data_IF_381847657813
#
_entry.id   IF_381847657813
#
_cell.length_a   1.000
_cell.length_b   1.000
_cell.length_c   1.000
_cell.angle_alpha   90.00
_cell.angle_beta   90.00
_cell.angle_gamma   90.00
#
_symmetry.space_group_name_H-M   'P 1'
#
loop_
_entity.id
_entity.type
_entity.pdbx_description
1 polymer ?
#
# COMPACT_ATOMS: atom_id res chain seq x y z
N UNK A 1 21.77 -10.21 -7.76
CA UNK A 1 22.21 -10.60 -6.56
C UNK A 1 21.26 -11.27 -5.53
N UNK A 2 21.17 -9.86 -5.06
CA UNK A 2 20.59 -9.89 -3.11
C UNK A 2 19.17 -9.64 -3.32
N UNK A 3 18.56 -9.80 -4.77
CA UNK A 3 17.16 -10.21 -5.25
C UNK A 3 16.92 -10.64 -6.56
N UNK A 4 15.61 -11.79 -6.06
CA UNK A 4 16.07 -13.00 -7.80
C UNK A 4 14.87 -12.32 -8.56
N UNK A 5 14.91 -11.62 -9.93
CA UNK A 5 13.55 -11.43 -10.64
C UNK A 5 12.26 -12.10 -10.41
N UNK A 6 12.87 -13.59 -10.50
CA UNK A 6 10.81 -14.19 -10.53
C UNK A 6 9.95 -13.77 -8.84
N UNK A 7 11.55 -12.83 -7.44
CA UNK A 7 10.90 -12.80 -6.29
C UNK A 7 10.57 -11.21 -6.07
N UNK A 8 10.12 -10.53 -6.51
CA UNK A 8 9.80 -9.18 -7.03
C UNK A 8 8.94 -9.12 -5.74
N UNK A 9 9.22 -9.06 -4.09
CA UNK A 9 8.40 -8.40 -3.10
C UNK A 9 8.68 -7.09 -2.40
N UNK A 10 7.74 -7.09 -1.94
CA UNK A 10 7.98 -4.78 -0.82
C UNK A 10 9.47 -5.36 -0.43
N UNK A 11 10.02 -4.23 -0.68
CA UNK A 11 11.23 -3.80 -0.39
C UNK A 11 11.04 -4.08 1.12
N UNK A 12 10.10 -3.82 1.98
CA UNK A 12 10.25 -4.20 3.63
C UNK A 12 10.21 -5.75 3.39
N UNK A 13 10.11 -6.61 3.10
CA UNK A 13 10.53 -8.12 3.23
C UNK A 13 11.63 -8.53 3.14
N UNK A 14 12.83 -7.68 2.44
CA UNK A 14 14.23 -8.65 2.12
C UNK A 14 14.87 -7.69 2.18
N UNK A 15 14.88 -6.37 1.81
CA UNK A 15 15.68 -4.99 2.50
C UNK A 15 16.11 -5.27 3.79
N UNK A 16 15.54 -4.90 5.15
CA UNK A 16 16.10 -5.16 6.12
C UNK A 16 16.54 -6.37 6.89
N UNK A 17 16.14 -7.23 5.85
CA UNK A 17 17.10 -8.84 6.58
C UNK A 17 18.35 -9.07 5.84
N UNK A 18 18.49 -8.64 4.67
CA UNK A 18 19.86 -8.36 4.33
C UNK A 18 20.99 -7.43 4.85
N UNK A 19 20.22 -5.96 5.04
CA UNK A 19 20.55 -5.16 6.24
C UNK A 19 21.46 -6.14 7.47
N UNK A 20 20.45 -7.18 8.17
CA UNK A 20 21.02 -7.60 9.02
C UNK A 20 21.77 -8.62 8.90
N UNK A 21 21.57 -9.38 7.90
CA UNK A 21 22.84 -10.30 7.40
C UNK A 21 24.63 -9.20 6.97
N UNK A 22 24.27 -8.11 7.09
CA UNK A 22 25.24 -7.48 6.30
C UNK A 22 25.71 -7.17 8.01
N UNK A 23 25.26 -7.43 9.10
CA UNK A 23 26.04 -6.82 10.16
C UNK A 23 25.08 -5.91 10.89
N UNK A 24 24.36 -5.28 10.13
CA UNK A 24 23.79 -3.94 10.63
C UNK A 24 22.27 -4.05 11.29
N UNK A 25 21.79 -2.75 11.54
CA UNK A 25 20.20 -3.18 12.47
C UNK A 25 19.35 -2.63 11.19
N UNK A 26 18.81 -3.70 10.90
CA UNK A 26 17.64 -3.82 9.40
C UNK A 26 16.38 -3.12 10.13
N UNK A 27 16.00 -2.76 11.85
CA UNK A 27 14.70 -2.16 11.96
C UNK A 27 15.01 -1.20 11.61
N UNK A 28 15.97 -0.33 11.80
CA UNK A 28 16.03 0.77 10.91
C UNK A 28 15.80 1.02 9.73
N UNK A 29 15.93 0.50 8.55
CA UNK A 29 15.36 -0.29 7.18
C UNK A 29 13.80 -0.09 6.86
N UNK A 30 13.48 -1.29 8.17
CA UNK A 30 12.11 -1.68 8.34
C UNK A 30 11.43 -0.20 8.75
N UNK A 31 11.69 0.27 9.92
CA UNK A 31 10.96 1.17 10.42
C UNK A 31 11.14 2.26 9.33
N UNK A 32 11.85 2.78 8.67
CA UNK A 32 11.63 3.50 7.16
C UNK A 32 10.32 3.23 6.80
N UNK A 33 10.99 2.28 5.86
CA UNK A 33 9.80 1.63 4.83
C UNK A 33 8.62 1.61 5.46
N UNK A 34 8.23 1.23 7.21
CA UNK A 34 6.72 1.77 6.90
C UNK A 34 6.28 3.05 7.23
N UNK A 35 7.58 3.55 7.62
CA UNK A 35 6.83 5.24 7.94
C UNK A 35 6.46 5.92 6.00
N UNK A 36 6.70 5.64 5.22
CA UNK A 36 6.95 5.79 3.94
C UNK A 36 5.76 5.30 3.61
N UNK A 37 4.92 3.82 3.89
CA UNK A 37 3.77 3.19 3.35
C UNK A 37 2.46 4.12 4.56
N UNK A 38 3.12 4.34 5.66
CA UNK A 38 1.97 5.46 6.57
C UNK A 38 1.69 6.82 6.29
N UNK A 39 2.46 7.07 5.30
CA UNK A 39 2.90 8.60 4.99
C UNK A 39 1.97 8.80 3.77
N UNK A 40 1.84 7.32 3.34
CA UNK A 40 1.16 7.10 1.44
C UNK A 40 -0.47 6.99 1.96
N UNK A 41 -0.54 5.96 3.28
CA UNK A 41 -1.97 5.87 3.34
C UNK A 41 -2.59 7.23 3.64
N UNK A 42 -2.00 7.90 4.93
CA UNK A 42 -2.63 9.40 5.05
C UNK A 42 -2.94 10.13 4.03
N UNK A 43 -1.69 10.44 2.97
CA UNK A 43 -2.15 10.72 1.74
C UNK A 43 -3.55 10.40 0.98
N UNK A 44 -3.66 8.96 1.06
CA UNK A 44 -4.91 8.41 0.77
C UNK A 44 -6.10 9.21 0.90
N UNK A 45 -5.97 8.23 2.42
CA UNK A 45 -7.44 9.43 3.39
C UNK A 45 -7.78 10.85 2.96
N UNK A 46 -6.84 11.41 2.84
CA UNK A 46 -6.32 13.21 2.73
C UNK A 46 -7.70 13.62 1.53
N UNK A 47 -7.15 12.18 0.24
CA UNK A 47 -7.52 12.71 -1.31
C UNK A 47 -9.34 12.11 -1.09
N UNK A 48 -9.05 11.56 -0.48
CA UNK A 48 -10.96 10.03 -0.20
C UNK A 48 -11.71 11.58 0.70
N UNK A 49 -10.92 11.99 1.70
CA UNK A 49 -12.04 13.59 2.29
C UNK A 49 -11.88 14.06 1.05
N UNK A 50 -11.47 14.78 0.41
CA UNK A 50 -11.08 16.19 -0.86
C UNK A 50 -12.34 15.80 -1.84
N UNK A 51 -12.59 14.51 -1.87
CA UNK A 51 -13.27 14.04 -2.73
C UNK A 51 -14.95 14.01 -2.32
N UNK A 52 -15.33 13.32 -0.92
CA UNK A 52 -16.56 13.41 -1.09
C UNK A 52 -17.10 14.60 -0.37
N UNK A 53 -16.69 15.72 -0.46
CA UNK A 53 -16.95 16.95 0.30
C UNK A 53 -16.74 18.09 -0.52
N UNK A 54 -15.31 17.60 -1.71
CA UNK A 54 -15.26 19.12 -3.02
C UNK A 54 -14.55 20.26 -2.00
N UNK A 55 -13.67 19.99 -1.07
CA UNK A 55 -13.23 20.39 -0.39
C UNK A 55 -11.64 21.09 -0.50
N UNK A 56 -11.03 22.27 -0.51
CA UNK A 56 -10.51 22.87 -0.62
C UNK A 56 -9.72 23.57 1.06
N UNK A 57 -8.84 23.25 1.64
CA UNK A 57 -8.63 23.02 2.69
C UNK A 57 -8.29 24.79 3.60
N UNK A 58 -7.70 25.37 2.28
CA UNK A 58 -7.67 27.09 1.91
C UNK A 58 -8.78 27.53 2.55
N UNK A 59 -10.22 26.87 2.28
CA UNK A 59 -11.56 27.62 2.50
C UNK A 59 -11.89 27.51 3.86
N UNK A 60 -11.22 27.40 4.76
CA UNK A 60 -11.53 26.96 6.28
C UNK A 60 -12.23 28.47 6.76
N UNK A 61 -11.01 29.63 6.75
CA UNK A 61 -11.43 30.99 7.23
C UNK A 61 -12.88 31.31 6.44
N UNK A 62 -12.99 31.17 5.50
CA UNK A 62 -14.24 31.96 4.30
C UNK A 62 -15.42 31.32 5.10
N UNK A 63 -15.47 29.56 5.35
CA UNK A 63 -16.44 28.84 5.82
C UNK A 63 -16.50 29.07 7.04
N UNK A 64 -15.45 29.65 8.01
CA UNK A 64 -16.08 29.94 9.41
C UNK A 64 -16.95 31.10 9.31
N UNK A 65 -16.01 32.53 8.34
CA UNK A 65 -17.28 33.62 8.64
C UNK A 65 -18.48 33.19 7.57
N UNK A 66 -18.63 32.16 6.59
CA UNK A 66 -20.39 31.78 6.62
C UNK A 66 -20.78 31.51 7.80
N UNK A 67 -20.20 30.51 8.09
CA UNK A 67 -21.06 29.68 9.50
C UNK A 67 -21.27 30.92 10.70
N UNK A 68 -20.56 32.64 10.47
CA UNK A 68 -20.71 33.33 11.64
C UNK A 68 -22.07 33.96 11.12
N UNK A 69 -22.01 34.19 9.51
CA UNK A 69 -22.93 34.78 8.87
C UNK A 69 -24.41 34.35 9.14
N UNK A 70 -24.42 32.84 8.65
CA UNK A 70 -25.69 32.53 8.89
C UNK A 70 -25.81 32.27 10.36
N UNK A 71 -25.18 32.37 11.46
CA UNK A 71 -25.86 32.31 12.86
C UNK A 71 -26.00 33.17 12.93
N UNK A 72 -25.89 34.50 12.58
CA UNK A 72 -26.39 35.83 12.97
C UNK A 72 -27.53 36.16 12.54
N UNK A 73 -27.64 35.74 10.95
CA UNK A 73 -29.35 35.44 10.00
C UNK A 73 -30.43 34.66 10.73
N UNK A 74 -30.03 33.14 11.51
CA UNK A 74 -30.89 32.26 12.49
C UNK A 74 -31.19 33.38 13.62
N UNK A 75 -30.10 33.37 14.19
CA UNK A 75 -30.49 34.65 15.31
C UNK A 75 -31.54 35.88 15.21
N UNK A 76 -31.12 36.48 14.02
CA UNK A 76 -32.30 37.68 13.70
C UNK A 76 -33.63 36.78 13.95
N UNK A 77 -33.78 35.52 12.31
CA UNK A 77 -34.86 35.11 12.55
C UNK A 77 -35.81 34.77 13.39
N UNK A 78 -34.99 34.16 14.86
CA UNK A 78 -35.61 33.32 15.83
C UNK A 78 -36.28 34.61 16.50
N UNK A 79 -35.69 35.65 16.67
CA UNK A 79 -36.17 37.20 17.26
C UNK A 79 -37.49 37.76 16.16
N UNK A 80 -37.18 37.57 15.24
CA UNK A 80 -38.19 38.46 14.18
C UNK A 80 -39.73 36.98 15.03
N UNK A 81 -39.39 36.02 15.53
CA UNK A 81 -40.29 34.79 15.37
C UNK A 81 -40.53 34.71 16.87
N UNK A 82 -39.58 35.43 17.64
CA UNK A 82 -40.32 35.64 19.02
C UNK A 82 -40.97 36.34 19.20
N UNK A 83 -41.02 37.47 18.44
CA UNK A 83 -42.23 38.46 18.67
C UNK A 83 -43.47 38.97 18.17
N UNK A 84 -44.13 37.29 17.70
CA UNK A 84 -44.77 37.10 17.31
C UNK A 84 -45.97 36.94 18.52
N UNK A 85 -46.79 37.91 19.70
CA UNK A 85 -47.51 37.92 20.81
C UNK A 85 -48.84 37.34 20.47
N UNK A 86 -48.91 36.03 20.01
CA UNK A 86 -50.08 35.08 20.33
C UNK A 86 -51.00 35.75 21.32
N UNK A 87 -52.03 36.86 21.55
CA UNK A 87 -53.09 36.98 22.68
C UNK A 87 -54.55 36.81 22.13
N UNK A 88 -55.16 35.72 22.38
CA UNK A 88 -56.27 35.55 22.70
C UNK A 88 -56.96 34.73 24.27
N UNK A 89 -58.00 34.71 24.34
CA UNK A 89 -58.00 34.01 25.79
C UNK A 89 -58.28 32.50 26.09
N UNK A 90 -58.50 31.43 24.91
CA UNK A 90 -57.79 30.70 24.17
C UNK A 90 -56.55 30.05 24.58
N UNK A 91 -55.33 31.04 24.48
CA UNK A 91 -54.05 30.95 23.98
C UNK A 91 -52.75 29.74 24.88
N UNK A 92 -53.59 29.12 25.97
CA UNK A 92 -52.08 28.30 26.08
C UNK A 92 -52.58 27.02 25.70
N UNK A 93 -53.71 26.57 25.81
CA UNK A 93 -53.95 24.95 25.14
C UNK A 93 -53.43 24.80 23.88
N UNK A 94 -53.86 26.12 23.08
CA UNK A 94 -53.41 25.80 21.79
C UNK A 94 -51.80 26.44 21.09
N UNK A 95 -51.10 26.75 22.41
CA UNK A 95 -49.92 27.15 22.34
C UNK A 95 -48.95 26.05 22.32
N UNK A 96 -49.45 25.26 23.64
CA UNK A 96 -48.86 24.01 23.84
C UNK A 96 -48.74 22.84 22.64
N UNK A 97 -49.75 23.09 21.99
CA UNK A 97 -50.32 22.23 20.93
C UNK A 97 -49.49 22.44 19.90
N UNK A 98 -49.00 23.67 19.58
CA UNK A 98 -48.22 24.24 18.85
C UNK A 98 -46.71 23.68 18.41
N UNK A 99 -46.47 23.80 19.89
CA UNK A 99 -45.20 23.70 20.18
C UNK A 99 -44.55 22.20 20.17
N UNK A 100 -45.82 21.49 20.74
CA UNK A 100 -45.42 19.78 20.87
C UNK A 100 -45.23 19.42 18.99
N UNK A 101 -46.55 20.19 18.27
CA UNK A 101 -46.28 20.20 16.50
C UNK A 101 -44.97 20.77 16.13
N UNK A 102 -44.48 21.78 16.71
CA UNK A 102 -42.80 22.10 16.11
C UNK A 102 -42.11 21.10 16.48
N UNK A 103 -42.03 20.80 17.81
CA UNK A 103 -41.09 19.93 17.84
C UNK A 103 -40.58 18.17 17.07
N UNK A 104 -41.82 18.27 17.09
CA UNK A 104 -42.40 16.64 16.54
C UNK A 104 -42.14 17.59 14.55
N UNK A 105 -42.26 18.17 14.31
CA UNK A 105 -41.58 18.87 12.94
C UNK A 105 -40.02 19.04 12.69
N UNK A 106 -39.45 19.37 14.06
CA UNK A 106 -37.74 19.28 14.10
C UNK A 106 -37.17 18.10 14.46
N UNK A 107 -37.95 17.31 14.60
CA UNK A 107 -37.50 16.03 14.53
C UNK A 107 -37.76 15.05 13.18
N UNK A 108 -39.02 15.48 12.62
CA UNK A 108 -39.12 14.76 11.28
C UNK A 108 -38.10 15.85 10.08
N UNK A 109 -38.29 16.63 10.44
CA UNK A 109 -37.14 17.32 9.28
C UNK A 109 -35.86 17.27 9.36
N UNK A 110 -35.23 16.72 10.58
CA UNK A 110 -34.05 16.36 10.69
C UNK A 110 -33.56 14.99 10.10
N UNK A 111 -34.89 14.24 10.20
CA UNK A 111 -34.89 12.39 9.58
C UNK A 111 -34.89 12.90 8.41
N UNK A 112 -35.86 13.48 7.57
CA UNK A 112 -36.16 13.85 5.99
C UNK A 112 -34.53 14.28 5.37
N UNK A 113 -33.46 15.28 6.23
CA UNK A 113 -32.59 15.26 5.90
C UNK A 113 -31.41 14.46 5.88
N UNK A 114 -31.44 13.34 6.93
CA UNK A 114 -30.91 12.12 7.53
C UNK A 114 -31.42 11.28 6.03
N UNK A 115 -32.13 11.09 5.89
CA UNK A 115 -32.47 10.11 4.52
C UNK A 115 -32.26 10.72 3.02
N UNK A 116 -32.48 12.15 2.83
CA UNK A 116 -31.76 12.45 1.61
C UNK A 116 -30.45 12.60 1.92
N UNK A 117 -29.48 12.58 2.51
CA UNK A 117 -27.83 12.10 2.53
C UNK A 117 -27.77 11.09 2.62
N UNK A 118 -28.29 9.86 2.94
CA UNK A 118 -27.80 8.53 2.32
C UNK A 118 -28.51 8.00 0.85
N UNK A 119 -29.60 8.94 0.85
CA UNK A 119 -29.76 8.63 -0.77
C UNK A 119 -29.00 9.10 -1.31
N UNK A 120 -28.34 10.09 -1.64
CA UNK A 120 -27.28 11.04 -2.37
C UNK A 120 -25.89 9.99 -2.09
N UNK A 121 -25.42 9.48 -0.90
CA UNK A 121 -24.76 8.67 -0.67
C UNK A 121 -24.46 7.34 -1.41
N UNK A 122 -26.02 6.78 -1.58
CA UNK A 122 -26.22 5.83 -2.14
C UNK A 122 -26.20 5.53 -3.70
N UNK A 123 -26.72 6.98 -4.12
CA UNK A 123 -26.16 7.29 -6.06
C UNK A 123 -25.03 7.77 -5.97
N UNK A 124 -24.10 8.22 -5.28
CA UNK A 124 -22.58 8.76 -5.58
C UNK A 124 -21.97 7.47 -5.70
N UNK A 125 -22.39 6.26 -4.83
CA UNK A 125 -22.00 4.88 -4.80
C UNK A 125 -22.57 4.05 -5.84
N UNK A 126 -22.98 4.70 -6.59
CA UNK A 126 -24.31 4.03 -7.88
C UNK A 126 -23.52 4.07 -8.99
N UNK A 127 -22.65 5.72 -8.97
CA UNK A 127 -21.98 6.48 -9.99
C UNK A 127 -20.55 5.56 -10.57
N UNK A 128 -19.93 5.22 -8.92
CA UNK A 128 -18.32 5.12 -8.97
C UNK A 128 -18.70 3.36 -9.71
N UNK A 129 -19.58 2.63 -9.45
CA UNK A 129 -19.23 1.26 -9.50
C UNK A 129 -18.88 1.06 -11.08
N UNK A 130 -17.95 1.68 -11.95
CA UNK A 130 -17.34 1.65 -13.23
C UNK A 130 -16.17 1.11 -13.32
N UNK A 131 -15.42 0.62 -12.11
CA UNK A 131 -14.70 0.30 -12.38
C UNK A 131 -14.22 -1.19 -13.17
N UNK A 132 -14.57 -1.09 -13.85
CA UNK A 132 -14.57 -2.53 -14.87
C UNK A 132 -13.05 -3.15 -15.16
N UNK A 133 -12.17 -3.99 -14.78
CA UNK A 133 -11.08 -4.55 -14.71
C UNK A 133 -11.64 -5.01 -16.46
N UNK A 134 -10.88 -4.04 -18.03
CA UNK A 134 -10.79 -4.31 -19.23
C UNK A 134 -10.05 -5.45 -20.12
N UNK A 135 -10.16 -6.92 -19.39
CA UNK A 135 -9.27 -7.78 -20.36
C UNK A 135 -8.68 -7.38 -21.74
N UNK A 136 -9.45 -6.65 -22.18
CA UNK A 136 -8.93 -6.08 -23.94
C UNK A 136 -7.51 -4.92 -23.80
N UNK A 137 -7.84 -4.13 -22.77
CA UNK A 137 -6.68 -3.05 -22.86
C UNK A 137 -5.36 -3.75 -21.80
N UNK A 138 -5.71 -5.30 -21.27
CA UNK A 138 -4.44 -5.87 -21.01
C UNK A 138 -3.74 -6.25 -21.57
N UNK A 139 -4.58 -6.74 -22.71
CA UNK A 139 -3.87 -7.75 -23.97
C UNK A 139 -3.35 -6.87 -24.95
N UNK A 140 -4.17 -5.63 -24.86
CA UNK A 140 -3.27 -4.30 -25.69
C UNK A 140 -1.75 -4.10 -25.40
N UNK A 141 -1.91 -3.60 -24.11
CA UNK A 141 -0.48 -3.39 -23.16
C UNK A 141 0.30 -4.31 -23.16
N UNK A 142 -0.02 -6.18 -23.34
CA UNK A 142 0.96 -6.83 -23.48
C UNK A 142 1.61 -7.37 -25.14
N UNK A 143 0.46 -7.25 -25.95
CA UNK A 143 0.89 -6.81 -27.44
C UNK A 143 2.18 -5.60 -27.83
N UNK A 144 2.03 -4.69 -27.42
CA UNK A 144 2.68 -3.62 -27.54
C UNK A 144 4.02 -3.74 -26.66
N UNK A 145 4.45 -4.27 -25.66
CA UNK A 145 5.66 -4.80 -24.97
C UNK A 145 6.10 -5.94 -25.88
N UNK A 146 5.18 -6.64 -26.57
CA UNK A 146 5.93 -7.96 -27.18
C UNK A 146 6.13 -8.92 -26.92
N UNK A 147 5.45 -9.35 -25.44
CA UNK A 147 5.40 -9.74 -24.23
C UNK A 147 4.08 -11.36 -24.51
N UNK A 148 4.37 -12.83 -24.58
CA UNK A 148 3.48 -13.24 -25.13
C UNK A 148 2.62 -13.51 -23.32
N UNK A 149 1.13 -13.34 -23.63
CA UNK A 149 0.00 -13.22 -22.61
C UNK A 149 -0.28 -14.89 -22.47
N UNK A 150 -0.14 -15.38 -21.64
CA UNK A 150 -0.27 -16.60 -21.79
C UNK A 150 -1.91 -16.85 -21.20
N UNK A 151 -2.41 -18.30 -21.44
CA UNK A 151 -3.57 -18.55 -21.98
C UNK A 151 -4.41 -18.98 -20.14
N UNK A 152 -2.92 -19.18 -19.55
CA UNK A 152 -3.85 -19.52 -17.86
C UNK A 152 -4.21 -18.16 -17.46
N UNK A 153 -3.17 -17.04 -17.34
CA UNK A 153 -3.80 -15.61 -16.72
C UNK A 153 -4.60 -14.95 -17.75
N UNK A 154 -5.22 -15.27 -18.89
CA UNK A 154 -6.56 -15.21 -19.67
C UNK A 154 -7.56 -15.76 -18.76
N UNK A 155 -7.48 -16.90 -18.45
CA UNK A 155 -8.68 -17.78 -17.87
C UNK A 155 -8.54 -16.98 -16.78
N UNK A 156 -7.91 -16.68 -16.26
CA UNK A 156 -7.66 -16.14 -14.40
C UNK A 156 -8.08 -14.69 -14.69
N UNK A 157 -7.97 -13.86 -15.73
CA UNK A 157 -8.60 -12.53 -14.98
C UNK A 157 -10.13 -12.48 -15.82
N UNK A 158 -10.51 -13.57 -16.92
CA UNK A 158 -11.99 -14.03 -17.24
C UNK A 158 -12.53 -14.18 -16.09
N UNK A 159 -11.94 -15.21 -15.33
CA UNK A 159 -12.84 -15.72 -14.19
C UNK A 159 -12.63 -14.32 -13.15
N UNK A 160 -12.00 -13.54 -12.58
CA UNK A 160 -11.79 -12.44 -12.22
C UNK A 160 -12.58 -11.07 -12.91
N UNK A 161 -12.80 -11.11 -13.32
CA UNK A 161 -13.58 -10.04 -14.10
C UNK A 161 -15.15 -10.81 -14.17
N UNK A 162 -15.52 -11.91 -14.33
CA UNK A 162 -16.98 -12.67 -14.09
C UNK A 162 -16.80 -12.55 -12.18
N UNK A 163 -16.33 -12.87 -11.78
CA UNK A 163 -16.37 -12.32 -10.15
C UNK A 163 -16.19 -11.04 -10.05
N UNK A 164 -15.40 -9.99 -10.44
CA UNK A 164 -15.90 -8.34 -10.19
C UNK A 164 -17.15 -7.81 -10.28
N UNK A 165 -17.49 -8.75 -12.02
CA UNK A 165 -18.51 -8.55 -12.32
C UNK A 165 -20.29 -8.46 -11.82
N UNK A 166 -20.07 -10.03 -11.32
CA UNK A 166 -20.80 -10.53 -9.94
C UNK A 166 -21.13 -10.07 -9.24
N UNK A 167 -19.91 -9.43 -8.50
CA UNK A 167 -19.83 -8.57 -7.12
C UNK A 167 -20.41 -7.40 -7.49
N UNK A 168 -20.24 -6.88 -8.40
CA UNK A 168 -20.93 -5.32 -8.81
C UNK A 168 -21.88 -5.14 -9.12
N UNK A 169 -22.64 -6.32 -9.89
CA UNK A 169 -23.89 -6.83 -10.17
C UNK A 169 -24.66 -6.98 -8.88
N UNK A 170 -24.34 -7.69 -8.14
CA UNK A 170 -25.28 -7.78 -6.42
C UNK A 170 -24.91 -6.33 -6.04
N UNK A 171 -23.77 -6.11 -5.45
CA UNK A 171 -23.59 -4.63 -4.67
C UNK A 171 -24.84 -3.67 -5.08
N UNK A 172 -24.38 -3.70 -6.70
CA UNK A 172 -25.76 -2.71 -7.75
C UNK A 172 -27.15 -2.85 -6.99
N UNK A 173 -27.15 -4.25 -7.10
CA UNK A 173 -28.61 -4.66 -7.25
C UNK A 173 -29.24 -4.65 -5.35
N UNK A 174 -28.38 -4.86 -4.69
CA UNK A 174 -28.47 -4.11 -3.26
C UNK A 174 -28.83 -3.00 -2.95
N UNK A 175 -27.43 -1.86 -3.55
CA UNK A 175 -28.06 -0.76 -3.50
C UNK A 175 -29.22 0.04 -3.87
N UNK A 176 -29.34 -0.76 -5.20
CA UNK A 176 -30.62 -0.20 -5.87
C UNK A 176 -31.86 -0.26 -4.70
N UNK A 177 -32.21 -1.63 -4.45
CA UNK A 177 -33.04 -2.13 -3.39
C UNK A 177 -33.16 -0.75 -2.13
N UNK A 178 -31.95 -0.83 -1.25
CA UNK A 178 -31.75 0.52 -0.43
C UNK A 178 -32.25 1.47 -0.90
N UNK A 179 -32.06 1.97 -2.11
CA UNK A 179 -32.50 3.11 -2.92
C UNK A 179 -33.55 3.39 -2.75
N UNK A 180 -34.36 2.16 -3.30
CA UNK A 180 -36.04 2.50 -3.16
C UNK A 180 -36.65 2.21 -1.87
N UNK A 181 -35.50 1.63 -0.72
CA UNK A 181 -36.62 1.41 0.86
C UNK A 181 -36.38 3.18 1.22
N UNK A 182 -35.51 3.51 1.05
CA UNK A 182 -35.07 5.38 1.47
C UNK A 182 -35.86 5.92 0.94
N UNK A 183 -36.31 6.31 -0.27
CA UNK A 183 -36.88 6.94 -0.88
C UNK A 183 -38.34 6.83 -0.73
N UNK A 184 -38.86 5.17 -0.48
CA UNK A 184 -40.50 5.40 0.04
C UNK A 184 -40.59 5.86 1.96
N UNK A 185 -39.23 5.50 2.55
CA UNK A 185 -39.22 6.37 4.14
C UNK A 185 -39.58 7.90 3.70
N UNK A 186 -38.65 8.22 2.76
CA UNK A 186 -38.60 9.57 2.55
C UNK A 186 -40.24 10.04 1.62
N UNK A 187 -40.33 9.72 1.02
CA UNK A 187 -41.57 10.37 1.01
C UNK A 187 -42.96 10.12 1.95
N UNK A 188 -42.79 8.74 2.84
CA UNK A 188 -43.84 8.58 3.64
C UNK A 188 -43.41 10.09 5.02
N UNK A 189 -42.32 10.31 5.51
CA UNK A 189 -41.47 11.37 6.12
C UNK A 189 -42.51 12.57 5.03
N UNK A 190 -42.08 13.50 4.33
CA UNK A 190 -42.82 14.09 3.47
C UNK A 190 -44.04 14.36 3.27
N UNK A 191 -44.98 13.36 3.39
CA UNK A 191 -46.45 13.14 3.27
C UNK A 191 -46.50 13.62 5.03
N UNK A 192 -45.70 12.99 6.13
CA UNK A 192 -46.38 13.09 7.11
C UNK A 192 -45.90 14.40 7.69
N UNK A 193 -44.77 15.71 7.49
CA UNK A 193 -44.37 16.53 7.62
C UNK A 193 -45.99 17.59 6.80
N UNK A 194 -45.73 17.22 5.81
CA UNK A 194 -47.21 17.83 5.18
C UNK A 194 -48.52 17.71 5.99
N UNK A 195 -48.66 16.78 6.42
CA UNK A 195 -50.07 16.90 7.28
C UNK A 195 -49.63 17.42 8.61
N UNK A 196 -48.76 17.44 9.34
CA UNK A 196 -48.08 18.33 10.49
C UNK A 196 -48.53 19.86 10.78
N UNK A 197 -47.75 20.00 9.05
CA UNK A 197 -47.31 21.23 8.74
C UNK A 197 -49.24 22.16 8.58
N UNK A 198 -50.01 21.25 7.78
CA UNK A 198 -51.14 21.67 7.58
C UNK A 198 -51.90 22.11 9.03
N UNK A 199 -51.96 20.98 10.03
CA UNK A 199 -52.53 20.93 11.38
C UNK A 199 -52.30 22.16 12.14
N UNK A 200 -51.05 22.16 11.78
CA UNK A 200 -50.33 23.79 12.78
C UNK A 200 -50.69 24.94 11.88
N UNK A 201 -50.69 25.07 10.43
CA UNK A 201 -51.32 26.08 9.60
C UNK A 201 -52.98 26.66 10.18
N UNK A 202 -53.57 25.35 10.57
CA UNK A 202 -55.06 25.45 11.22
C UNK A 202 -54.89 26.06 12.47
N UNK A 203 -54.11 25.65 12.96
CA UNK A 203 -54.44 25.90 14.50
C UNK A 203 -53.83 27.14 15.03
N UNK A 204 -52.65 27.93 14.09
CA UNK A 204 -52.12 29.25 14.22
C UNK A 204 -52.99 30.39 13.58
N UNK A 205 -53.97 29.99 12.31
CA UNK A 205 -54.82 30.87 11.84
C UNK A 205 -56.15 31.16 12.80
N UNK A 206 -56.28 29.98 13.84
CA UNK A 206 -57.26 30.64 15.02
C UNK A 206 -56.82 31.75 15.98
N UNK A 207 -55.30 31.64 15.89
CA UNK A 207 -54.30 32.50 16.91
C UNK A 207 -53.83 34.01 16.39
N UNK A 208 -54.27 34.23 15.48
CA UNK A 208 -53.76 35.80 14.87
C UNK A 208 -54.91 36.12 13.03
N UNK A 209 -54.61 37.13 12.99
CA UNK A 209 -54.83 37.67 11.69
C UNK A 209 -54.46 37.40 10.69
N UNK A 210 -54.86 36.51 9.43
CA UNK A 210 -54.21 36.10 8.45
C UNK A 210 -53.09 36.27 7.93
N UNK A 211 -52.94 37.82 7.57
CA UNK A 211 -51.95 38.36 7.36
C UNK A 211 -50.43 38.11 8.60
N UNK A 212 -50.76 38.43 9.51
CA UNK A 212 -49.74 38.33 10.64
C UNK A 212 -49.05 36.66 10.71
N UNK A 213 -49.86 35.66 10.97
CA UNK A 213 -49.78 34.20 10.74
C UNK A 213 -48.50 34.08 9.65
N UNK A 214 -48.85 34.55 8.02
CA UNK A 214 -48.13 34.72 6.92
C UNK A 214 -47.20 34.84 6.88
N UNK A 215 -46.70 35.90 7.74
CA UNK A 215 -45.32 36.43 8.43
C UNK A 215 -44.26 35.35 8.78
N UNK A 216 -44.84 34.70 10.01
CA UNK A 216 -44.39 34.09 10.89
C UNK A 216 -44.09 32.60 9.65
N UNK A 217 -44.83 32.10 8.81
CA UNK A 217 -45.24 30.91 8.05
C UNK A 217 -43.53 30.97 7.36
N UNK A 218 -43.43 32.21 6.76
CA UNK A 218 -42.27 32.99 5.81
C UNK A 218 -40.95 32.90 6.56
N UNK A 219 -40.62 33.34 7.92
CA UNK A 219 -39.85 33.50 8.92
C UNK A 219 -39.46 31.93 9.32
N UNK A 220 -40.45 31.14 9.84
CA UNK A 220 -39.88 29.59 9.83
C UNK A 220 -39.61 28.71 8.99
N UNK A 221 -40.05 29.00 7.77
CA UNK A 221 -39.48 28.34 6.38
C UNK A 221 -37.78 28.60 6.19
N UNK A 222 -37.49 30.02 6.58
CA UNK A 222 -36.33 30.49 6.55
C UNK A 222 -35.59 30.34 7.69
N UNK A 223 -35.96 29.52 8.56
CA UNK A 223 -35.38 29.44 9.93
C UNK A 223 -34.61 28.05 9.63
N UNK A 224 -35.55 26.99 8.77
CA UNK A 224 -35.32 25.80 8.65
C UNK A 224 -34.51 25.69 7.91
N UNK A 225 -34.35 26.46 6.95
CA UNK A 225 -33.15 26.45 5.34
C UNK A 225 -32.26 27.11 6.13
N UNK A 226 -32.12 28.07 7.20
CA UNK A 226 -30.76 28.56 7.58
C UNK A 226 -29.87 27.73 8.65
N UNK A 227 -31.17 27.04 9.48
CA UNK A 227 -30.07 25.47 10.04
C UNK A 227 -29.84 24.31 9.38
N UNK A 228 -30.29 24.84 8.28
CA UNK A 228 -29.36 23.28 7.24
C UNK A 228 -28.66 23.53 6.50
N UNK A 229 -28.42 24.80 6.18
CA UNK A 229 -27.37 25.85 5.39
C UNK A 229 -25.96 25.58 6.66
N UNK A 230 -26.22 26.05 8.00
CA UNK A 230 -25.95 25.93 9.03
C UNK A 230 -24.52 24.34 9.36
N UNK A 231 -25.55 23.38 8.82
CA UNK A 231 -25.03 21.64 9.67
C UNK A 231 -24.40 21.53 8.06
N UNK A 232 -24.48 22.05 7.02
CA UNK A 232 -24.09 21.73 5.90
C UNK A 232 -23.06 22.00 6.07
N UNK A 233 -22.10 23.63 6.36
CA UNK A 233 -21.17 24.79 6.80
C UNK A 233 -20.39 24.28 7.61
N UNK A 234 -21.30 23.23 8.99
CA UNK A 234 -20.42 22.93 10.08
C UNK A 234 -19.95 21.26 9.69
N UNK A 235 -20.36 20.51 9.08
CA UNK A 235 -19.86 19.19 8.52
C UNK A 235 -19.33 19.71 7.41
N UNK A 236 -18.82 20.56 6.78
CA UNK A 236 -17.46 21.20 5.93
C UNK A 236 -16.41 21.53 6.77
N UNK A 237 -16.70 21.91 7.82
CA UNK A 237 -15.08 22.59 8.17
C UNK A 237 -14.71 21.24 9.36
N UNK A 238 -15.61 20.27 9.84
CA UNK A 238 -15.59 19.15 10.40
C UNK A 238 -14.37 18.83 9.57
N UNK A 239 -14.53 18.48 8.39
CA UNK A 239 -13.97 17.46 7.00
C UNK A 239 -12.51 18.03 6.70
N UNK A 240 -12.46 19.37 6.84
CA UNK A 240 -11.14 20.51 7.25
C UNK A 240 -10.42 20.37 8.36
N UNK A 241 -11.11 19.84 8.82
CA UNK A 241 -10.17 20.57 10.18
C UNK A 241 -9.11 18.83 10.28
N UNK A 242 -10.16 17.83 10.09
CA UNK A 242 -9.55 16.25 10.16
C UNK A 242 -8.31 16.46 9.33
N UNK A 243 -8.98 16.68 7.94
CA UNK A 243 -7.82 16.87 6.62
C UNK A 243 -7.02 17.74 7.37
N UNK A 244 -6.41 18.77 7.88
CA UNK A 244 -5.06 19.58 8.41
C UNK A 244 -4.38 18.63 9.61
N UNK A 245 -5.26 18.33 10.59
CA UNK A 245 -4.96 17.41 11.75
C UNK A 245 -3.91 15.67 10.98
N UNK A 246 -4.72 15.91 9.73
CA UNK A 246 -4.00 14.40 8.78
C UNK A 246 -3.04 14.95 8.19
N UNK A 247 -3.17 16.40 7.83
CA UNK A 247 -1.55 16.67 7.48
C UNK A 247 -0.24 17.34 8.57
N UNK A 248 -0.69 17.70 9.67
CA UNK A 248 0.32 17.52 10.89
C UNK A 248 0.98 16.30 10.93
N UNK A 249 0.25 15.03 11.15
CA UNK A 249 0.27 14.00 11.52
C UNK A 249 1.50 13.58 10.32
N UNK A 250 1.16 13.81 8.85
CA UNK A 250 2.32 13.36 7.87
C UNK A 250 3.59 14.46 8.16
N UNK A 251 2.98 15.55 8.46
CA UNK A 251 4.66 16.25 8.63
C UNK A 251 5.26 15.71 9.62
N UNK A 252 4.84 15.73 10.49
CA UNK A 252 5.70 15.10 11.72
C UNK A 252 6.31 13.45 11.15
N UNK A 253 5.85 12.44 10.47
CA UNK A 253 6.06 11.59 9.95
C UNK A 253 7.30 11.51 9.05
N UNK A 254 7.41 12.82 8.31
CA UNK A 254 8.37 13.28 7.54
C UNK A 254 9.66 13.62 8.02
N UNK A 255 9.47 14.41 9.15
CA UNK A 255 10.88 14.65 10.06
C UNK A 255 11.22 13.14 11.19
N UNK A 256 10.02 12.25 11.62
CA UNK A 256 10.52 11.35 11.61
C UNK A 256 11.43 10.40 10.58
N UNK A 257 10.87 10.31 9.34
CA UNK A 257 11.68 9.63 8.10
C UNK A 257 12.86 10.55 8.05
N UNK A 258 13.21 11.44 8.29
CA UNK A 258 14.55 12.54 7.82
C UNK A 258 15.37 11.92 8.95
N UNK A 259 15.22 11.53 10.31
CA UNK A 259 15.87 11.57 11.08
C UNK A 259 16.33 9.75 11.06
N UNK A 260 15.30 8.62 10.57
CA UNK A 260 15.51 7.35 10.39
C UNK A 260 16.57 7.00 9.58
N UNK A 261 16.32 8.08 8.41
CA UNK A 261 17.54 7.97 6.88
C UNK A 261 19.31 8.45 7.47
N UNK A 262 19.29 9.77 8.10
CA UNK A 262 20.10 10.11 8.78
C UNK A 262 20.88 8.68 10.17
N UNK A 263 19.97 8.29 10.37
CA UNK A 263 20.15 7.18 11.34
C UNK A 263 21.12 5.96 10.55
N UNK A 264 20.44 5.64 9.61
CA UNK A 264 20.70 4.71 8.30
C UNK A 264 22.19 5.01 7.63
N UNK A 265 22.45 6.13 7.13
CA UNK A 265 23.72 6.90 6.80
C UNK A 265 24.36 6.82 7.48
N UNK A 266 24.44 6.97 9.05
CA UNK A 266 25.55 6.92 10.23
C UNK A 266 25.53 5.13 10.20
N UNK A 267 24.63 4.81 10.26
CA UNK A 267 25.05 2.78 10.16
C UNK A 267 25.86 2.47 9.32
N UNK A 268 25.55 2.87 7.74
CA UNK A 268 26.23 2.62 6.59
C UNK A 268 27.74 3.16 7.00
N UNK A 269 27.64 4.42 7.59
CA UNK A 269 29.28 5.12 7.70
C UNK A 269 30.07 4.17 8.52
N UNK A 270 29.69 3.69 9.30
CA UNK A 270 30.60 2.84 10.27
C UNK A 270 30.53 1.05 9.55
N UNK A 271 30.04 1.12 8.62
CA UNK A 271 30.82 0.03 7.95
C UNK A 271 30.59 -1.19 8.79
N UNK A 272 29.34 -1.48 9.04
CA UNK A 272 29.69 -2.91 9.99
C UNK A 272 30.11 -4.50 8.81
N UNK A 273 29.68 -4.14 7.57
CA UNK A 273 30.46 -5.29 7.03
C UNK A 273 31.35 -5.54 6.71
N UNK A 274 32.36 -4.63 6.38
CA UNK A 274 33.64 -4.70 6.41
C UNK A 274 34.28 -5.69 6.47
N UNK A 275 33.98 -6.69 7.49
CA UNK A 275 34.88 -8.14 7.23
C UNK A 275 34.11 -8.98 6.58
N UNK A 276 33.01 -8.83 5.76
CA UNK A 276 32.39 -9.97 5.09
C UNK A 276 32.82 -9.43 3.88
N UNK A 277 33.07 -8.11 3.71
CA UNK A 277 33.76 -7.61 2.52
C UNK A 277 35.23 -8.38 2.05
N UNK A 278 35.86 -8.12 3.42
CA UNK A 278 37.52 -8.23 3.15
C UNK A 278 37.09 -10.21 2.65
N UNK A 279 36.81 -11.35 3.30
CA UNK A 279 36.65 -12.36 3.03
C UNK A 279 35.80 -12.55 1.92
N UNK A 280 35.02 -11.95 1.37
CA UNK A 280 34.51 -12.07 -0.15
C UNK A 280 35.07 -11.46 -1.38
N UNK A 281 36.31 -10.34 -1.52
CA UNK A 281 37.00 -9.88 -2.22
C UNK A 281 38.34 -10.81 -2.27
N UNK A 282 38.90 -11.23 -1.03
CA UNK A 282 39.83 -12.19 -0.61
C UNK A 282 39.31 -13.72 -1.57
N UNK A 283 37.98 -13.99 -1.58
CA UNK A 283 38.00 -15.38 -2.10
C UNK A 283 37.61 -14.81 -4.01
N UNK A 284 37.15 -14.04 -4.01
CA UNK A 284 36.82 -13.56 -5.25
C UNK A 284 38.47 -12.92 -6.17
N UNK A 285 39.51 -12.24 -5.82
CA UNK A 285 40.63 -12.47 -6.06
C UNK A 285 41.58 -13.36 -6.22
N UNK A 286 41.60 -14.40 -5.30
CA UNK A 286 41.81 -15.85 -5.50
C UNK A 286 41.16 -16.77 -6.47
N UNK A 287 40.18 -16.45 -7.13
CA UNK A 287 39.28 -17.35 -8.09
C UNK A 287 39.33 -16.75 -9.74
N UNK A 288 39.79 -15.50 -9.26
CA UNK A 288 39.65 -14.79 -10.78
C UNK A 288 40.52 -13.62 -10.73
N UNK A 289 41.64 -13.51 -10.07
CA UNK A 289 42.58 -12.45 -10.18
C UNK A 289 42.06 -11.08 -10.01
N UNK A 290 40.73 -10.77 -10.03
CA UNK A 290 40.22 -9.38 -9.58
C UNK A 290 39.68 -9.28 -8.55
N UNK A 291 39.92 -7.97 -8.03
CA UNK A 291 39.20 -7.25 -6.70
C UNK A 291 37.67 -7.17 -6.94
N UNK A 292 37.01 -7.33 -6.16
CA UNK A 292 35.36 -7.15 -5.80
C UNK A 292 34.86 -6.31 -4.69
N UNK A 293 33.63 -6.13 -4.86
CA UNK A 293 33.37 -5.09 -3.54
C UNK A 293 31.81 -5.34 -3.10
N UNK A 294 31.57 -5.51 -1.89
CA UNK A 294 29.94 -4.77 -1.65
C UNK A 294 29.64 -3.64 -1.03
N UNK A 295 28.97 -3.02 -1.84
CA UNK A 295 28.65 -1.76 -1.38
C UNK A 295 27.41 -1.37 -0.57
N UNK A 296 26.92 -0.34 -0.33
CA UNK A 296 25.92 0.04 0.06
C UNK A 296 25.28 1.12 0.47
N UNK A 297 24.33 1.95 -0.46
CA UNK A 297 23.96 3.00 -0.62
C UNK A 297 22.73 3.60 -0.42
N UNK A 298 22.34 5.00 -0.01
CA UNK A 298 21.14 5.80 0.07
C UNK A 298 20.67 5.81 -1.60
N UNK A 299 19.57 5.17 -2.17
CA UNK A 299 19.38 5.90 -3.23
C UNK A 299 18.58 7.25 -3.62
N UNK A 300 17.95 7.46 -4.68
CA UNK A 300 17.23 8.80 -4.81
C UNK A 300 16.17 9.16 -3.61
N UNK A 301 15.51 7.78 -3.11
CA UNK A 301 14.38 7.31 -2.39
C UNK A 301 14.30 7.29 -1.23
N UNK A 302 15.79 7.57 -0.78
CA UNK A 302 16.62 7.09 0.36
C UNK A 302 16.78 5.54 0.94
N UNK A 303 16.41 4.80 -0.14
CA UNK A 303 16.37 3.67 0.25
C UNK A 303 17.19 3.04 0.24
N UNK A 304 17.90 2.10 0.95
CA UNK A 304 19.17 1.26 1.18
C UNK A 304 18.89 0.65 -0.05
N UNK A 305 20.31 0.63 -0.99
CA UNK A 305 20.49 -0.57 -2.37
C UNK A 305 21.54 -1.11 -2.00
N UNK A 306 21.90 -2.13 -2.27
CA UNK A 306 22.63 -3.08 -2.00
C UNK A 306 23.69 -4.04 -4.08
N UNK A 307 25.03 -3.47 -3.74
CA UNK A 307 25.75 -3.65 -4.50
C UNK A 307 27.24 -4.09 -4.99
N UNK A 308 26.99 -5.38 -5.40
CA UNK A 308 28.07 -6.28 -5.47
C UNK A 308 29.13 -6.14 -6.60
N UNK A 309 29.86 -5.66 -6.99
CA UNK A 309 30.82 -5.76 -8.40
C UNK A 309 32.36 -6.09 -8.07
N UNK A 310 32.60 -6.53 -9.54
CA UNK A 310 34.10 -6.04 -10.02
C UNK A 310 34.63 -5.21 -10.00
N UNK A 311 36.38 -5.06 -9.56
CA UNK A 311 36.53 -3.57 -9.61
C UNK A 311 37.95 -4.00 -10.63
N UNK A 312 38.26 -3.36 -11.78
CA UNK A 312 38.96 -3.29 -12.59
C UNK A 312 39.09 -1.94 -13.02
N UNK A 313 40.69 -2.06 -13.38
CA UNK A 313 41.41 -0.69 -13.13
C UNK A 313 40.70 0.03 -14.81
N UNK A 314 40.35 -0.11 -15.43
CA UNK A 314 39.55 0.93 -16.23
C UNK A 314 38.02 1.23 -15.54
N UNK A 315 37.70 1.91 -15.14
CA UNK A 315 36.19 2.56 -15.02
C UNK A 315 35.09 2.30 -15.90
N UNK A 316 35.60 1.12 -16.98
CA UNK A 316 34.09 0.80 -17.61
C UNK A 316 34.10 -0.73 -17.34
N UNK A 317 32.96 -1.08 -16.39
CA UNK A 317 32.58 -2.12 -16.18
C UNK A 317 32.54 -3.33 -17.17
N UNK A 318 33.75 -3.50 -17.60
CA UNK A 318 34.14 -5.05 -18.74
C UNK A 318 32.75 -5.89 -18.92
N UNK A 319 33.04 -5.82 -20.16
CA UNK A 319 32.00 -7.60 -20.24
C UNK A 319 32.21 -8.81 -19.51
N UNK A 320 32.53 -8.61 -18.46
CA UNK A 320 33.07 -9.84 -17.60
C UNK A 320 31.57 -9.73 -16.57
N UNK A 321 31.74 -8.46 -15.88
CA UNK A 321 30.32 -8.24 -15.10
C UNK A 321 29.32 -8.74 -16.19
N UNK A 322 28.90 -8.42 -17.09
CA UNK A 322 27.64 -8.54 -18.06
C UNK A 322 27.96 -10.07 -17.89
N UNK A 323 28.65 -10.64 -17.94
CA UNK A 323 28.68 -12.51 -17.85
C UNK A 323 27.84 -13.35 -16.75
N UNK A 324 26.52 -14.36 -16.99
CA UNK A 324 26.05 -14.85 -16.42
C UNK A 324 26.69 -15.67 -15.20
N UNK A 325 27.85 -16.20 -15.90
CA UNK A 325 28.69 -17.19 -14.71
C UNK A 325 29.93 -16.32 -13.85
N UNK A 326 30.19 -14.82 -14.61
CA UNK A 326 31.13 -14.55 -13.55
C UNK A 326 29.71 -13.64 -12.66
N UNK A 327 28.52 -13.83 -12.77
CA UNK A 327 28.04 -13.18 -11.57
C UNK A 327 27.65 -13.79 -10.83
N UNK A 328 27.35 -15.55 -11.39
CA UNK A 328 27.28 -16.51 -10.28
C UNK A 328 28.52 -16.78 -9.29
N UNK A 329 29.49 -16.31 -9.53
CA UNK A 329 30.82 -16.52 -8.86
C UNK A 329 30.41 -15.31 -7.80
N UNK A 330 30.12 -13.88 -7.73
CA UNK A 330 29.94 -13.31 -6.77
C UNK A 330 28.81 -13.67 -5.68
N UNK A 331 27.67 -14.57 -6.42
CA UNK A 331 27.06 -15.17 -5.51
C UNK A 331 27.53 -15.92 -4.37
N UNK A 332 28.24 -16.89 -5.24
CA UNK A 332 28.57 -17.59 -4.21
C UNK A 332 29.85 -17.40 -3.29
N UNK A 333 30.63 -16.55 -3.51
CA UNK A 333 31.48 -15.92 -2.89
C UNK A 333 30.95 -15.11 -1.58
N UNK A 334 29.53 -14.45 -1.73
CA UNK A 334 28.82 -14.03 -0.97
C UNK A 334 28.16 -14.66 0.17
N UNK A 335 27.66 -15.99 -0.36
CA UNK A 335 27.15 -16.30 0.44
C UNK A 335 28.70 -17.59 1.62
N UNK A 336 29.34 -17.90 0.97
CA UNK A 336 30.50 -18.04 1.04
C UNK A 336 31.22 -16.95 2.72
N UNK A 337 31.51 -15.82 1.89
CA UNK A 337 31.72 -14.81 3.10
C UNK A 337 30.81 -14.66 4.41
N UNK A 338 29.31 -15.01 3.85
CA UNK A 338 28.51 -14.92 5.14
C UNK A 338 28.45 -16.01 6.03
N UNK A 339 28.46 -17.01 5.88
CA UNK A 339 29.40 -18.75 6.32
C UNK A 339 30.32 -18.36 7.12
N UNK A 340 31.65 -17.86 6.68
CA UNK A 340 32.89 -18.14 7.39
C UNK A 340 32.60 -16.71 8.23
N UNK A 341 31.99 -15.55 8.28
CA UNK A 341 31.41 -14.67 9.30
C UNK A 341 30.58 -14.90 10.41
N UNK A 342 29.76 -15.61 10.18
CA UNK A 342 29.21 -16.36 11.19
C UNK A 342 29.47 -17.58 11.67
N UNK A 343 30.94 -18.24 11.37
CA UNK A 343 31.05 -19.21 11.72
C UNK A 343 31.16 -19.64 13.09
N UNK A 344 31.27 -18.60 13.67
CA UNK A 344 31.16 -18.82 15.49
C UNK A 344 29.88 -18.56 15.90
N UNK A 345 28.97 -18.37 15.20
CA UNK A 345 27.72 -17.65 15.45
C UNK A 345 26.96 -18.65 15.52
N UNK A 346 25.65 -19.15 15.89
CA UNK A 346 24.38 -19.94 15.44
C UNK A 346 23.59 -19.72 14.27
N UNK A 347 24.47 -20.31 13.51
CA UNK A 347 24.23 -20.00 11.86
C UNK A 347 24.49 -21.23 11.38
N UNK A 348 23.75 -20.86 9.92
CA UNK A 348 23.84 -21.89 8.54
C UNK A 348 25.66 -22.30 8.75
N UNK A 349 25.75 -23.49 8.12
CA UNK A 349 27.36 -24.08 8.29
C UNK A 349 27.56 -24.87 6.73
N UNK A 350 26.43 -24.71 5.68
CA UNK A 350 26.67 -25.23 4.13
C UNK A 350 26.05 -24.67 3.30
N UNK A 351 26.51 -24.36 2.22
CA UNK A 351 25.95 -23.91 1.12
C UNK A 351 25.71 -24.79 -0.01
N UNK A 352 24.43 -25.18 -0.91
CA UNK A 352 24.27 -25.27 -1.68
C UNK A 352 24.46 -25.02 -3.33
N UNK A 353 25.21 -25.17 -4.37
CA UNK A 353 25.13 -24.40 -5.63
C UNK A 353 24.81 -24.98 -6.42
N UNK A 354 24.06 -24.95 -7.54
CA UNK A 354 23.73 -25.57 -8.57
C UNK A 354 24.50 -25.18 -10.09
N UNK A 355 24.93 -26.21 -10.65
CA UNK A 355 25.58 -25.37 -11.91
C UNK A 355 26.82 -24.21 -11.91
N UNK A 356 27.27 -24.06 -10.88
CA UNK A 356 27.94 -22.72 -10.42
C UNK A 356 29.69 -22.73 -11.26
N UNK A 357 29.99 -24.06 -11.94
CA UNK A 357 30.84 -24.39 -12.68
C UNK A 357 30.68 -23.91 -14.23
N UNK A 358 28.90 -23.82 -14.72
CA UNK A 358 28.90 -23.76 -16.07
C UNK A 358 29.49 -22.87 -16.94
N UNK A 359 30.06 -22.81 -18.05
CA UNK A 359 30.81 -21.86 -18.75
C UNK A 359 32.30 -21.09 -18.21
N UNK A 360 32.60 -21.33 -17.35
CA UNK A 360 34.03 -20.85 -16.34
C UNK A 360 34.78 -21.68 -16.65
N UNK A 361 36.08 -21.05 -17.04
CA UNK A 361 37.46 -21.94 -17.93
C UNK A 361 37.88 -22.63 -16.49
N UNK A 362 38.48 -23.67 -17.31
CA UNK A 362 38.77 -24.82 -16.45
C UNK A 362 40.00 -23.85 -14.83
N UNK A 363 40.50 -23.26 -15.32
CA UNK A 363 41.58 -22.46 -14.13
C UNK A 363 40.53 -22.26 -13.14
N UNK A 364 39.28 -20.93 -13.61
CA UNK A 364 38.93 -20.41 -12.51
C UNK A 364 38.23 -21.73 -11.52
N UNK A 365 37.49 -22.64 -12.17
CA UNK A 365 36.81 -23.60 -11.80
C UNK A 365 37.87 -24.40 -10.56
N UNK A 366 38.83 -24.56 -11.40
CA UNK A 366 39.89 -25.41 -10.42
C UNK A 366 40.65 -24.52 -8.73
N UNK A 367 40.52 -23.21 -9.16
CA UNK A 367 40.86 -22.07 -8.34
C UNK A 367 39.59 -22.47 -7.19
N UNK A 368 38.22 -22.38 -7.88
CA UNK A 368 37.18 -22.15 -6.92
C UNK A 368 37.04 -23.35 -6.36
N UNK A 369 37.48 -24.50 -6.68
CA UNK A 369 36.72 -25.87 -6.20
C UNK A 369 38.11 -26.10 -5.04
N UNK A 370 39.25 -25.18 -4.90
CA UNK A 370 40.56 -26.13 -4.00
C UNK A 370 40.53 -24.28 -2.70
N UNK A 371 40.22 -23.13 -3.51
CA UNK A 371 39.16 -22.71 -2.17
C UNK A 371 38.71 -22.81 -1.47
N UNK A 372 37.27 -22.89 -1.89
CA UNK A 372 35.94 -23.36 -1.30
C UNK A 372 36.18 -25.12 0.01
N UNK A 373 37.32 -25.93 -0.76
CA UNK A 373 37.83 -26.64 0.19
C UNK A 373 38.26 -26.21 1.25
N UNK A 374 39.65 -25.02 1.18
CA UNK A 374 40.05 -25.00 2.10
C UNK A 374 39.55 -24.24 3.32
N UNK A 375 38.66 -23.49 2.69
CA UNK A 375 37.59 -22.56 3.64
C UNK A 375 36.70 -23.12 4.06
N UNK A 376 36.24 -24.30 3.73
CA UNK A 376 35.37 -25.24 4.34
C UNK A 376 36.47 -26.09 5.82
N UNK A 377 37.40 -26.66 5.30
CA UNK A 377 38.63 -26.77 6.46
C UNK A 377 38.60 -26.22 6.99
N UNK A 378 38.83 -25.14 7.23
CA UNK A 378 39.57 -23.81 7.99
C UNK A 378 38.00 -23.31 9.08
N UNK A 379 37.22 -23.66 7.93
CA UNK A 379 35.61 -22.83 9.48
C UNK A 379 34.94 -23.74 9.78
N UNK A 380 34.96 -25.05 9.41
CA UNK A 380 34.16 -26.03 9.87
C UNK A 380 32.59 -26.21 8.72
N UNK A 381 32.98 -25.74 7.75
CA UNK A 381 31.69 -25.48 6.58
C UNK A 381 31.41 -26.75 5.39
N UNK A 382 30.10 -27.08 5.35
CA UNK A 382 30.09 -27.89 3.89
C UNK A 382 29.33 -27.34 2.84
N UNK A 383 30.71 -27.24 1.68
CA UNK A 383 30.22 -26.91 0.54
C UNK A 383 29.48 -27.76 -0.74
N UNK A 384 28.38 -27.81 -0.95
CA UNK A 384 28.01 -28.72 -1.46
C UNK A 384 27.88 -28.04 -3.46
N UNK A 385 28.24 -28.80 -4.22
CA UNK A 385 28.28 -28.44 -5.28
C UNK A 385 27.19 -29.46 -6.55
N UNK A 386 26.45 -29.51 -7.14
CA UNK A 386 26.04 -30.23 -8.49
C UNK A 386 26.92 -30.18 -9.44
N UNK A 387 26.92 -30.95 -10.74
CA UNK A 387 27.67 -31.02 -11.72
C UNK A 387 27.46 -31.95 -12.60
N UNK A 388 27.41 -31.80 -14.14
CA UNK A 388 27.66 -32.47 -15.10
C UNK A 388 29.22 -33.08 -16.07
N UNK A 389 29.21 -33.76 -16.36
CA UNK A 389 30.64 -34.35 -16.58
C UNK A 389 30.91 -33.69 -17.66
N UNK A 390 30.61 -32.78 -18.29
CA UNK A 390 31.21 -31.55 -19.01
C UNK A 390 31.73 -30.42 -18.45
N UNK A 391 31.26 -29.81 -17.13
CA UNK A 391 31.45 -29.06 -16.31
C UNK A 391 32.52 -29.29 -15.42
N UNK A 392 33.41 -30.73 -15.55
CA UNK A 392 34.42 -31.00 -14.51
C UNK A 392 35.75 -30.55 -15.37
N UNK A 393 36.50 -29.70 -14.43
CA UNK A 393 37.73 -28.85 -15.41
C UNK A 393 38.50 -30.47 -15.78
N UNK A 394 39.00 -30.25 -16.93
CA UNK A 394 39.72 -30.85 -17.88
C UNK A 394 39.30 -31.62 -18.48
N UNK A 395 37.42 -32.28 -18.48
CA UNK A 395 36.90 -33.32 -19.58
C UNK A 395 37.20 -32.75 -20.75
N UNK A 396 37.93 -31.96 -21.49
CA UNK A 396 37.83 -31.76 -22.95
C UNK A 396 39.73 -32.13 -22.92
N UNK A 397 40.48 -31.93 -21.98
CA UNK A 397 41.70 -32.34 -22.36
C UNK A 397 42.10 -33.76 -21.49
N UNK A 398 41.62 -35.04 -21.73
CA UNK A 398 42.23 -35.85 -21.00
C UNK A 398 42.37 -35.59 -20.04
N UNK A 399 43.25 -35.11 -18.86
CA UNK A 399 43.59 -34.47 -17.97
C UNK A 399 42.22 -34.00 -16.95
N UNK A 400 41.83 -35.04 -16.86
CA UNK A 400 40.43 -35.18 -16.07
C UNK A 400 40.96 -34.38 -14.50
N UNK A 401 40.19 -33.81 -13.29
CA UNK A 401 40.42 -33.75 -12.30
C UNK A 401 39.63 -33.83 -11.79
N UNK A 402 39.92 -35.32 -10.59
CA UNK A 402 39.61 -36.04 -10.22
C UNK A 402 39.12 -35.29 -8.81
N UNK A 403 38.01 -35.16 -8.35
CA UNK A 403 37.08 -35.34 -6.80
C UNK A 403 37.81 -36.91 -5.97
N UNK A 404 37.78 -36.38 -4.39
CA UNK A 404 38.17 -37.84 -4.18
C UNK A 404 36.79 -38.66 -3.83
N UNK A 405 37.15 -39.89 -3.73
CA UNK A 405 35.76 -40.83 -3.57
C UNK A 405 35.06 -40.26 -2.34
N UNK A 406 35.74 -39.96 -1.43
CA UNK A 406 34.82 -39.72 0.10
C UNK A 406 33.93 -37.86 0.26
N UNK A 407 34.19 -37.03 -1.12
CA UNK A 407 33.81 -35.46 -1.41
C UNK A 407 32.27 -36.14 -2.40
N UNK A 408 32.84 -37.55 -3.31
CA UNK A 408 30.88 -37.53 -3.93
C UNK A 408 30.26 -38.00 -3.10
N UNK A 409 28.98 -37.52 -2.55
CA UNK A 409 28.07 -37.96 -1.91
C UNK A 409 26.86 -38.55 -2.42
N UNK A 410 26.66 -38.35 -3.88
CA UNK A 410 25.74 -38.90 -4.96
C UNK A 410 26.06 -38.77 -6.70
N UNK A 411 25.87 -39.89 -7.13
CA UNK A 411 26.19 -40.06 -8.55
C UNK A 411 25.37 -40.52 -9.18
N UNK A 412 24.76 -39.88 -10.27
CA UNK A 412 23.48 -39.64 -11.07
C UNK A 412 23.53 -40.30 -12.28
N UNK A 413 22.74 -40.94 -12.64
CA UNK A 413 22.48 -41.03 -14.60
C UNK A 413 21.35 -41.32 -15.37
N UNK A 414 21.45 -41.67 -16.71
CA UNK A 414 19.99 -41.47 -17.00
C UNK A 414 20.09 -43.13 -17.69
N UNK A 415 21.44 -44.17 -16.99
CA UNK A 415 20.85 -45.39 -17.58
C UNK A 415 20.04 -45.75 -17.26
N UNK A 416 19.21 -45.90 -16.22
CA UNK A 416 18.08 -46.83 -15.68
C UNK A 416 17.82 -45.94 -14.49
N UNK A 417 16.41 -46.28 -14.08
CA UNK A 417 15.63 -45.91 -12.93
C UNK A 417 16.61 -45.82 -11.78
N UNK A 418 17.10 -46.89 -11.67
CA UNK A 418 17.94 -46.23 -10.34
C UNK A 418 19.03 -45.41 -10.02
N UNK A 419 19.67 -44.69 -11.58
CA UNK A 419 20.22 -44.06 -11.83
C UNK A 419 19.67 -42.77 -11.74
N UNK A 420 18.23 -42.39 -11.36
CA UNK A 420 17.97 -41.25 -11.54
C UNK A 420 17.17 -40.50 -9.62
N UNK A 421 17.22 -39.48 -9.67
CA UNK A 421 17.20 -39.04 -8.51
C UNK A 421 15.23 -39.20 -7.68
N UNK A 422 14.52 -39.36 -8.58
CA UNK A 422 13.34 -40.08 -8.22
C UNK A 422 13.51 -41.52 -9.00
N UNK A 423 14.29 -42.14 -8.99
CA UNK A 423 14.15 -43.69 -9.37
C UNK A 423 12.89 -44.17 -9.75
N UNK A 424 12.76 -43.23 -10.96
CA UNK A 424 12.07 -43.35 -12.23
C UNK A 424 12.26 -42.53 -13.32
N UNK A 425 11.53 -43.31 -14.07
CA UNK A 425 11.71 -42.70 -15.34
C UNK A 425 9.94 -42.15 -15.79
N UNK A 426 9.76 -40.98 -16.62
CA UNK A 426 8.70 -40.23 -16.47
C UNK A 426 7.72 -39.69 -18.10
#
# INVERSE_FOLDING_TARGET
MFQLNKFTGKHIYWKPFVFDLLGFNGELVAKKLQIDEDIKTKRGDILTLQRQASIDVTERDKIVGLIDIKSEEKKQTELEIDKFNFYTQDATTTRELIDCIDTELQAMNSERYRLEYEINKVNSSLKETTAVVRLDKLKELYEEVNIFFPETLSKQYEELELFTDAISTERRKYLKENLMTLKEELAKINEAIKAKEAKRSEKISLLTEADVYNKFKVYQKSLASLEAELKLLEEKLRLIDSSSTIKEQIDQLKEERKQTVASIQEAIDGRAHAEINRIFNQLITEVTDTNAIISIKLNSDNNVDFQADYQTSTKTTTSEADGTSYKKLLCVAFDIALLVFYAKESFYRFVYHDGVLEGLDDRVKQRLITATQRICNDNGLQYILSLIDSDIPGAANSSEFVFPSDTVCLNLSDQDDNGKLFLRSF
#
